data_IF_161282824775
#
_entry.id   IF_161282824775
#
_cell.length_a   1.000
_cell.length_b   1.000
_cell.length_c   1.000
_cell.angle_alpha   90.00
_cell.angle_beta   90.00
_cell.angle_gamma   90.00
#
_symmetry.space_group_name_H-M   'P 1'
#
loop_
_entity.id
_entity.type
_entity.pdbx_description
1 polymer ?
#
# COMPACT_ATOMS: atom_id res chain seq x y z
N UNK A 1 -6.43 4.94 -11.73
CA UNK A 1 -6.37 3.06 -11.79
C UNK A 1 -5.31 3.21 -10.25
N UNK A 2 -6.06 2.93 -8.89
CA UNK A 2 -5.03 2.49 -7.93
C UNK A 2 -5.74 2.56 -6.47
N UNK A 3 -7.02 2.95 -6.53
CA UNK A 3 -8.01 2.88 -5.95
C UNK A 3 -8.10 1.56 -4.89
N UNK A 4 -8.03 0.52 -5.09
CA UNK A 4 -7.89 -0.70 -4.07
C UNK A 4 -6.90 -0.67 -2.86
N UNK A 5 -5.54 0.04 -3.52
CA UNK A 5 -4.66 0.34 -2.32
C UNK A 5 -4.66 0.97 -0.95
N UNK A 6 -5.28 1.89 -1.89
CA UNK A 6 -5.45 3.12 -0.80
C UNK A 6 -7.22 2.67 0.43
N UNK A 7 -7.84 2.35 -0.71
CA UNK A 7 -9.25 1.56 0.61
C UNK A 7 -8.75 0.75 1.27
N UNK A 8 -7.58 -0.25 0.23
CA UNK A 8 -7.08 -1.28 1.78
C UNK A 8 -6.50 -1.24 2.95
N UNK A 9 -5.35 0.21 2.60
CA UNK A 9 -5.04 0.79 3.92
C UNK A 9 -5.47 1.62 4.61
N UNK A 10 -6.62 2.17 4.05
CA UNK A 10 -8.11 3.13 4.71
C UNK A 10 -8.65 1.95 5.51
N UNK A 11 -9.27 0.72 5.18
CA UNK A 11 -9.92 0.24 5.79
C UNK A 11 -9.45 -0.31 7.56
N UNK A 12 -8.10 -0.63 7.42
CA UNK A 12 -7.11 -1.06 8.35
C UNK A 12 -7.05 0.04 9.34
N UNK A 13 -6.49 1.41 8.52
CA UNK A 13 -6.07 2.60 9.70
C UNK A 13 -7.90 2.81 10.42
N UNK A 14 -8.81 2.35 9.89
CA UNK A 14 -10.48 3.33 10.43
C UNK A 14 -10.43 3.28 11.67
N UNK A 15 -10.35 4.77 12.39
CA UNK A 15 -10.53 4.82 13.70
C UNK A 15 -9.32 4.90 14.86
N UNK A 16 -7.92 4.42 13.99
CA UNK A 16 -7.10 4.42 14.45
C UNK A 16 -5.68 5.47 14.58
N UNK A 17 -6.63 6.85 13.97
CA UNK A 17 -5.73 7.98 13.60
C UNK A 17 -5.93 9.05 14.45
N UNK A 18 -6.51 8.96 15.87
CA UNK A 18 -6.28 9.46 16.78
C UNK A 18 -5.41 8.92 18.20
N UNK A 19 -5.78 7.83 17.69
CA UNK A 19 -4.79 6.82 19.27
C UNK A 19 -3.44 7.80 19.27
N UNK A 20 -2.80 7.39 20.58
CA UNK A 20 -1.35 8.07 21.17
C UNK A 20 -0.55 7.30 20.34
N UNK A 21 0.41 7.45 20.04
CA UNK A 21 1.65 7.02 18.87
C UNK A 21 2.00 5.43 19.59
N UNK A 22 2.05 4.74 20.44
CA UNK A 22 2.13 3.76 20.94
C UNK A 22 0.64 2.81 20.78
N UNK A 23 -0.31 3.04 20.89
CA UNK A 23 -1.44 2.57 20.43
C UNK A 23 -1.56 2.47 19.05
N UNK A 24 -1.51 3.47 18.46
CA UNK A 24 -1.91 3.70 16.79
C UNK A 24 -1.01 2.66 15.90
N UNK A 25 0.50 2.25 16.65
CA UNK A 25 1.54 0.84 16.07
C UNK A 25 0.83 0.09 16.47
N UNK A 26 0.41 -0.43 17.67
CA UNK A 26 -0.09 -1.69 18.14
C UNK A 26 -1.30 -2.01 17.36
N UNK A 27 -1.81 -1.05 17.35
CA UNK A 27 -3.54 -1.20 16.43
C UNK A 27 -3.40 -1.62 15.25
N UNK A 28 -2.53 -0.60 14.51
CA UNK A 28 -2.15 -0.77 13.13
C UNK A 28 -1.33 -1.99 13.16
N UNK A 29 -0.53 -2.66 13.72
CA UNK A 29 0.32 -4.25 13.56
C UNK A 29 -0.71 -5.13 13.42
N UNK A 30 -2.02 -5.07 14.51
CA UNK A 30 -2.79 -6.09 15.02
C UNK A 30 -3.76 -6.16 14.02
N UNK A 31 -4.07 -4.78 13.36
CA UNK A 31 -5.36 -5.33 11.79
C UNK A 31 -4.86 -5.46 10.93
N UNK A 32 -3.37 -5.58 10.62
CA UNK A 32 -2.74 -5.90 9.35
C UNK A 32 -2.87 -7.17 9.53
N UNK A 33 -1.99 -7.59 10.69
CA UNK A 33 -1.95 -9.13 10.77
C UNK A 33 -2.97 -9.76 10.55
N UNK A 34 -4.06 -9.11 11.41
CA UNK A 34 -5.57 -9.69 11.25
C UNK A 34 -6.39 -10.08 9.78
N UNK A 35 -6.02 -8.58 8.73
CA UNK A 35 -6.12 -8.35 7.31
C UNK A 35 -5.29 -9.54 6.57
N UNK A 36 -4.21 -9.86 6.74
CA UNK A 36 -3.31 -10.61 6.47
C UNK A 36 -3.95 -11.61 5.81
N UNK A 37 -4.10 -12.32 7.44
CA UNK A 37 -4.86 -13.77 7.56
C UNK A 37 -5.65 -14.14 7.23
N UNK A 38 -7.11 -13.25 7.14
CA UNK A 38 -8.61 -13.46 6.39
C UNK A 38 -7.92 -13.54 5.29
N UNK A 39 -7.70 -12.54 4.26
CA UNK A 39 -6.94 -12.68 3.34
C UNK A 39 -6.34 -13.50 2.61
N UNK A 40 -5.45 -14.44 2.94
CA UNK A 40 -4.80 -15.61 3.23
C UNK A 40 -6.05 -16.65 3.22
N UNK A 41 -6.49 -16.82 4.24
CA UNK A 41 -7.99 -17.73 4.33
C UNK A 41 -8.54 -17.77 2.96
N UNK A 42 -9.30 -16.93 2.33
CA UNK A 42 -9.90 -16.46 1.52
C UNK A 42 -9.31 -16.70 0.43
N UNK A 43 -7.85 -16.43 -0.02
CA UNK A 43 -7.21 -16.73 -1.18
C UNK A 43 -7.68 -18.87 -1.16
N UNK A 44 -7.06 -18.98 -0.20
CA UNK A 44 -6.67 -20.52 0.39
C UNK A 44 -8.06 -21.11 -0.15
N UNK A 45 -9.52 -20.96 0.25
CA UNK A 45 -10.37 -21.18 0.10
C UNK A 45 -10.85 -21.10 -1.77
N UNK A 46 -11.18 -20.05 -2.24
CA UNK A 46 -10.85 -19.77 -3.44
C UNK A 46 -9.87 -21.12 -4.35
N UNK A 47 -8.52 -21.11 -3.83
CA UNK A 47 -7.86 -22.15 -4.56
C UNK A 47 -8.55 -23.41 -4.54
N UNK A 48 -8.93 -24.08 -3.38
CA UNK A 48 -9.98 -24.90 -2.72
C UNK A 48 -10.93 -25.56 -3.60
N UNK A 49 -11.69 -24.25 -3.93
CA UNK A 49 -12.60 -24.10 -4.79
C UNK A 49 -12.62 -24.11 -6.85
N UNK A 50 -11.04 -24.21 -6.91
CA UNK A 50 -10.21 -24.36 -8.06
C UNK A 50 -10.50 -23.10 -8.99
N UNK A 51 -10.55 -22.23 -7.96
CA UNK A 51 -10.55 -20.71 -8.64
C UNK A 51 -8.95 -20.25 -9.02
N UNK A 52 -8.57 -20.43 -10.52
CA UNK A 52 -6.93 -20.60 -10.76
C UNK A 52 -7.49 -18.75 -11.05
N UNK A 53 -6.41 -17.71 -10.24
CA UNK A 53 -6.33 -16.81 -10.36
C UNK A 53 -5.10 -16.28 -11.10
N UNK A 54 -4.61 -16.66 -12.00
CA UNK A 54 -3.27 -17.02 -12.72
C UNK A 54 -3.45 -18.20 -13.53
N UNK A 55 -4.39 -18.32 -14.70
CA UNK A 55 -4.12 -19.30 -15.43
C UNK A 55 -2.79 -19.12 -16.38
N UNK A 56 -2.37 -19.46 -17.04
CA UNK A 56 -0.91 -19.33 -18.30
C UNK A 56 -1.41 -20.39 -18.83
N UNK A 57 -0.79 -20.45 -20.06
CA UNK A 57 -0.48 -21.74 -20.89
C UNK A 57 1.26 -20.65 -21.13
N UNK A 58 1.87 -21.60 -20.85
CA UNK A 58 3.53 -21.73 -21.04
C UNK A 58 4.03 -22.29 -22.02
N UNK A 59 5.03 -21.63 -23.36
CA UNK A 59 6.03 -22.05 -24.30
C UNK A 59 6.99 -21.94 -24.09
N UNK A 60 7.95 -22.76 -23.83
CA UNK A 60 9.50 -22.35 -23.76
C UNK A 60 9.92 -22.17 -25.51
N UNK A 61 10.37 -21.05 -25.64
CA UNK A 61 10.44 -20.68 -26.90
C UNK A 61 12.13 -21.06 -27.28
N UNK A 62 13.41 -20.00 -26.59
CA UNK A 62 14.35 -20.51 -26.34
C UNK A 62 15.10 -20.75 -24.82
N UNK A 63 16.24 -20.55 -24.34
CA UNK A 63 16.24 -20.70 -23.25
C UNK A 63 16.36 -19.55 -22.47
N UNK A 64 15.73 -19.97 -20.79
CA UNK A 64 15.05 -18.74 -20.42
C UNK A 64 14.09 -17.52 -20.68
N UNK A 65 13.69 -18.13 -22.41
CA UNK A 65 12.94 -17.37 -22.81
C UNK A 65 11.34 -18.01 -22.89
N UNK A 66 10.47 -17.48 -22.46
CA UNK A 66 9.05 -17.88 -22.51
C UNK A 66 8.12 -17.26 -23.03
N UNK A 67 7.21 -17.49 -23.85
CA UNK A 67 5.76 -17.19 -24.28
C UNK A 67 4.77 -17.58 -23.13
N UNK A 68 3.78 -16.73 -22.12
CA UNK A 68 2.72 -16.50 -21.64
C UNK A 68 1.80 -16.08 -22.21
N UNK A 69 0.57 -16.76 -22.37
CA UNK A 69 -0.55 -16.89 -22.61
C UNK A 69 -1.59 -16.53 -21.04
N UNK A 70 -2.06 -15.21 -21.35
CA UNK A 70 -2.78 -14.44 -19.83
C UNK A 70 -4.62 -15.79 -20.74
N UNK A 71 -5.03 -16.72 -19.86
CA UNK A 71 -5.88 -17.47 -20.19
C UNK A 71 -7.40 -16.05 -20.12
N UNK A 72 -7.40 -15.04 -18.88
CA UNK A 72 -8.17 -14.48 -18.92
C UNK A 72 -8.32 -13.21 -19.61
N UNK A 73 -7.37 -13.04 -20.38
CA UNK A 73 -7.22 -11.74 -21.29
C UNK A 73 -6.99 -12.29 -22.82
N UNK A 74 -6.83 -13.40 -22.99
CA UNK A 74 -6.24 -13.64 -24.26
C UNK A 74 -4.95 -13.39 -24.53
N UNK A 75 -4.27 -12.30 -23.66
CA UNK A 75 -2.82 -11.55 -23.94
C UNK A 75 -1.81 -12.79 -24.30
N UNK A 76 -0.69 -12.61 -25.01
CA UNK A 76 0.37 -13.27 -25.54
C UNK A 76 1.50 -12.01 -24.74
N UNK A 77 2.21 -12.76 -24.28
CA UNK A 77 3.33 -11.59 -23.47
C UNK A 77 4.81 -12.67 -23.38
N UNK A 78 6.36 -12.02 -23.71
CA UNK A 78 7.53 -12.47 -23.83
C UNK A 78 7.88 -12.20 -22.19
N UNK A 79 8.53 -13.32 -21.61
CA UNK A 79 8.62 -13.29 -20.45
C UNK A 79 10.30 -13.64 -20.99
N UNK A 80 11.68 -12.74 -20.60
CA UNK A 80 13.05 -13.34 -20.97
C UNK A 80 13.44 -12.85 -19.33
N UNK A 81 13.92 -13.69 -18.63
CA UNK A 81 14.19 -14.12 -17.34
C UNK A 81 15.20 -13.84 -16.97
N UNK A 82 16.47 -14.26 -17.59
CA UNK A 82 17.91 -13.89 -17.79
C UNK A 82 18.01 -12.57 -17.87
N UNK A 83 17.81 -11.84 -18.83
CA UNK A 83 17.48 -9.97 -19.11
C UNK A 83 16.63 -9.65 -18.04
N UNK A 84 15.89 -10.10 -17.41
CA UNK A 84 15.02 -9.38 -16.44
C UNK A 84 13.36 -8.83 -17.03
N UNK A 85 13.22 -8.96 -18.24
CA UNK A 85 12.19 -8.48 -18.72
C UNK A 85 11.06 -8.95 -18.99
N UNK A 86 10.04 -8.97 -18.81
CA UNK A 86 8.47 -8.69 -19.23
C UNK A 86 7.68 -7.73 -19.79
N UNK A 87 7.31 -8.20 -21.47
CA UNK A 87 6.26 -7.63 -22.09
C UNK A 87 4.95 -6.77 -21.32
N UNK A 88 4.34 -7.34 -19.95
CA UNK A 88 3.68 -6.24 -18.83
C UNK A 88 4.64 -5.31 -18.28
N UNK A 89 5.79 -5.05 -18.71
CA UNK A 89 6.23 -3.81 -18.02
C UNK A 89 6.98 -3.80 -16.60
N UNK A 90 5.94 -4.73 -15.91
CA UNK A 90 6.14 -4.44 -14.31
C UNK A 90 7.24 -5.17 -13.51
N UNK A 91 8.06 -5.97 -14.37
CA UNK A 91 9.55 -6.45 -13.95
C UNK A 91 10.06 -5.67 -13.90
N UNK A 92 10.38 -4.79 -15.25
CA UNK A 92 11.40 -3.86 -15.69
C UNK A 92 10.93 -2.00 -14.36
N UNK A 93 9.61 -2.17 -14.38
CA UNK A 93 9.43 -0.71 -13.46
C UNK A 93 10.01 -1.16 -12.15
N UNK A 94 9.13 -2.32 -11.80
CA UNK A 94 8.89 -2.34 -10.19
C UNK A 94 10.26 -2.82 -9.55
N UNK A 95 11.20 -3.66 -10.86
CA UNK A 95 12.07 -4.48 -10.19
C UNK A 95 12.04 -5.54 -9.63
N UNK A 96 11.10 -6.43 -9.46
CA UNK A 96 10.60 -7.55 -8.83
C UNK A 96 9.70 -7.97 -9.43
N UNK A 97 9.94 -9.81 -9.74
CA UNK A 97 9.18 -10.53 -10.33
C UNK A 97 7.89 -10.08 -10.60
N UNK A 98 7.35 -10.09 -11.68
CA UNK A 98 5.67 -9.65 -11.90
C UNK A 98 4.82 -11.43 -11.70
N UNK A 99 3.89 -10.87 -11.99
CA UNK A 99 2.87 -12.68 -12.00
C UNK A 99 3.00 -13.30 -13.04
N UNK A 100 3.75 -12.88 -14.39
CA UNK A 100 4.22 -14.12 -15.64
C UNK A 100 5.31 -14.45 -15.52
N UNK A 101 6.59 -13.46 -14.55
CA UNK A 101 7.98 -14.37 -14.52
C UNK A 101 7.62 -14.80 -13.89
N UNK A 102 6.69 -14.83 -12.16
CA UNK A 102 6.44 -15.88 -11.84
C UNK A 102 5.61 -17.32 -11.75
N UNK A 103 5.01 -17.02 -12.84
CA UNK A 103 4.85 -18.40 -13.29
C UNK A 103 5.26 -19.31 -14.27
N UNK A 104 6.61 -17.93 -15.05
CA UNK A 104 7.53 -19.23 -15.75
C UNK A 104 8.37 -19.97 -14.08
N UNK A 105 9.20 -19.19 -13.12
CA UNK A 105 10.15 -19.95 -12.05
C UNK A 105 9.20 -21.11 -11.77
N UNK A 106 7.80 -20.69 -11.08
CA UNK A 106 7.06 -22.24 -10.77
C UNK A 106 7.10 -23.36 -11.67
N UNK A 107 6.82 -22.88 -12.94
CA UNK A 107 6.94 -23.42 -13.85
C UNK A 107 7.99 -24.23 -13.91
N UNK A 108 9.05 -23.93 -14.05
CA UNK A 108 10.58 -24.23 -14.49
C UNK A 108 11.36 -25.04 -13.31
N UNK A 109 10.43 -25.02 -11.96
CA UNK A 109 11.04 -25.27 -10.04
C UNK A 109 12.42 -24.13 -10.46
N UNK A 110 11.98 -22.84 -10.49
CA UNK A 110 13.18 -21.78 -10.35
C UNK A 110 13.21 -21.18 -9.08
N UNK A 111 13.38 -20.98 -7.98
CA UNK A 111 12.98 -20.07 -6.99
C UNK A 111 12.98 -18.26 -7.69
N UNK A 112 12.07 -17.64 -7.37
CA UNK A 112 11.69 -16.75 -8.32
C UNK A 112 12.32 -15.07 -7.37
N UNK A 113 12.16 -16.11 -5.86
CA UNK A 113 13.43 -14.84 -5.08
C UNK A 113 14.81 -14.02 -5.80
N UNK A 114 15.34 -14.86 -6.58
CA UNK A 114 16.73 -14.70 -7.21
C UNK A 114 16.36 -13.53 -8.26
N UNK A 115 15.57 -13.26 -8.52
CA UNK A 115 14.87 -12.08 -9.51
C UNK A 115 14.66 -10.94 -8.58
N UNK A 116 14.44 -11.23 -7.26
CA UNK A 116 13.86 -9.06 -6.74
C UNK A 116 15.64 -8.75 -6.86
N UNK A 117 15.34 -7.39 -7.42
CA UNK A 117 16.67 -6.79 -7.22
C UNK A 117 17.25 -6.38 -5.87
N UNK A 118 18.43 -6.28 -5.75
CA UNK A 118 19.16 -5.89 -4.46
C UNK A 118 18.83 -4.62 -3.72
N UNK A 119 18.13 -3.59 -4.45
CA UNK A 119 17.59 -2.10 -3.68
C UNK A 119 16.03 -2.86 -3.29
N UNK A 120 15.77 -4.33 -2.48
CA UNK A 120 14.81 -4.83 -1.97
C UNK A 120 15.69 -5.05 -0.73
N UNK A 121 17.05 -5.76 -0.93
CA UNK A 121 17.61 -6.44 0.40
C UNK A 121 17.71 -5.33 1.44
N UNK A 122 17.43 -6.09 2.78
CA UNK A 122 18.15 -5.35 4.10
C UNK A 122 19.36 -5.05 4.01
N UNK A 123 20.03 -4.91 3.31
CA UNK A 123 21.58 -4.34 3.26
C UNK A 123 21.42 -2.89 2.79
N UNK A 124 20.60 -2.94 1.85
CA UNK A 124 20.45 -1.58 0.84
C UNK A 124 19.34 -0.37 1.77
N UNK A 125 18.55 -1.29 2.35
CA UNK A 125 17.40 -0.69 3.23
C UNK A 125 18.76 0.08 4.53
N UNK A 126 19.26 -0.87 5.39
CA UNK A 126 20.41 -0.34 5.90
C UNK A 126 21.42 0.77 5.31
N UNK A 127 21.79 0.76 4.28
CA UNK A 127 22.71 1.71 3.89
C UNK A 127 21.82 3.21 4.11
N UNK A 128 20.48 2.84 3.51
CA UNK A 128 19.33 4.29 3.34
C UNK A 128 19.25 4.85 4.83
N UNK A 129 19.47 4.13 5.91
CA UNK A 129 19.23 4.42 7.36
C UNK A 129 20.14 4.57 8.42
N UNK A 130 21.76 4.22 7.27
CA UNK A 130 23.00 4.58 7.84
C UNK A 130 23.19 5.76 8.59
N UNK A 131 23.07 7.28 8.01
CA UNK A 131 23.21 7.94 8.19
C UNK A 131 22.66 8.46 9.59
N UNK A 132 23.59 8.48 10.81
CA UNK A 132 22.93 9.04 12.32
C UNK A 132 22.44 10.37 12.17
N UNK A 133 20.73 10.55 12.48
CA UNK A 133 20.20 11.82 12.70
C UNK A 133 21.26 12.53 13.97
N UNK A 134 22.05 13.39 14.00
CA UNK A 134 22.79 14.50 14.89
C UNK A 134 21.42 15.21 15.82
N UNK A 135 21.54 14.79 17.09
CA UNK A 135 20.27 14.90 17.53
C UNK A 135 20.65 16.43 17.63
N UNK A 136 19.56 17.47 17.36
CA UNK A 136 19.53 18.86 17.67
C UNK A 136 19.79 19.20 19.09
N UNK A 137 21.46 19.96 19.45
CA UNK A 137 21.83 20.35 20.62
C UNK A 137 21.08 21.35 21.46
N UNK A 138 21.36 21.37 22.59
CA UNK A 138 20.45 22.50 23.42
C UNK A 138 20.27 23.94 22.67
N UNK A 139 19.16 24.17 22.83
CA UNK A 139 18.88 25.48 21.76
C UNK A 139 19.65 26.81 21.86
N UNK A 140 20.39 26.61 22.94
CA UNK A 140 21.28 27.83 23.11
C UNK A 140 22.52 27.60 22.25
N UNK A 141 23.03 26.27 22.06
CA UNK A 141 23.95 26.10 21.33
C UNK A 141 23.94 26.18 19.80
N UNK A 142 22.71 27.11 19.54
CA UNK A 142 22.09 27.17 17.76
C UNK A 142 23.28 28.34 17.97
N UNK A 143 23.47 28.16 16.26
CA UNK A 143 23.85 29.53 15.34
C UNK A 143 22.58 30.38 15.82
N UNK A 144 23.05 31.74 15.46
CA UNK A 144 22.38 32.74 15.06
C UNK A 144 21.82 32.57 14.03
N UNK A 145 20.10 32.59 13.63
CA UNK A 145 19.80 32.17 12.63
C UNK A 145 19.65 33.60 11.92
N UNK A 146 20.95 33.49 10.44
CA UNK A 146 20.93 34.91 9.60
C UNK A 146 19.83 34.43 8.36
N UNK A 147 18.70 33.64 8.66
CA UNK A 147 17.83 33.62 7.50
C UNK A 147 16.91 34.74 7.45
N UNK A 148 15.90 34.69 6.40
CA UNK A 148 14.49 35.92 7.07
C UNK A 148 13.55 35.18 7.87
N UNK A 149 13.63 36.57 8.30
CA UNK A 149 12.24 36.11 9.66
C UNK A 149 11.17 35.56 9.02
N UNK A 150 10.60 34.12 8.94
CA UNK A 150 9.53 33.79 9.02
C UNK A 150 8.13 34.37 9.71
N UNK A 151 7.77 35.61 9.30
CA UNK A 151 6.14 36.03 9.50
C UNK A 151 4.85 35.29 9.18
N UNK A 152 4.35 34.92 10.27
CA UNK A 152 3.07 34.31 9.14
C UNK A 152 1.98 35.36 8.70
N UNK A 153 1.37 35.10 7.90
CA UNK A 153 0.58 36.26 7.34
C UNK A 153 -0.48 36.42 8.42
N UNK A 154 -0.91 37.61 8.71
CA UNK A 154 -2.09 37.91 9.79
C UNK A 154 -2.99 37.93 8.85
N UNK A 155 -3.12 37.99 7.22
CA UNK A 155 -4.81 38.18 6.41
C UNK A 155 -4.75 36.69 6.10
N UNK A 156 -4.15 35.67 6.28
CA UNK A 156 -4.35 34.32 6.46
C UNK A 156 -4.12 33.76 7.44
N UNK A 157 -4.59 34.14 8.79
CA UNK A 157 -4.99 33.42 9.89
C UNK A 157 -6.00 33.45 10.10
N UNK A 158 -6.41 31.79 10.54
CA UNK A 158 -8.12 31.95 10.76
C UNK A 158 -8.10 32.32 12.08
N UNK A 159 -9.41 32.59 11.24
CA UNK A 159 -10.04 33.68 12.47
C UNK A 159 -11.35 32.58 13.15
N UNK A 160 -11.98 32.13 12.19
CA UNK A 160 -13.13 30.82 12.78
C UNK A 160 -12.85 29.56 13.84
N UNK A 161 -13.34 29.29 14.36
CA UNK A 161 -12.98 28.32 15.44
C UNK A 161 -13.90 27.37 14.67
N UNK A 162 -12.70 25.78 14.72
CA UNK A 162 -13.35 24.85 14.68
C UNK A 162 -12.15 24.06 13.52
N UNK A 163 -12.46 22.74 12.66
CA UNK A 163 -11.44 22.24 11.69
C UNK A 163 -11.98 23.01 10.92
N UNK A 164 -11.40 23.57 9.59
CA UNK A 164 -11.72 24.04 8.83
C UNK A 164 -12.73 23.06 7.66
N UNK A 165 -13.46 23.35 7.18
CA UNK A 165 -14.15 23.15 6.04
C UNK A 165 -13.41 22.37 4.92
N UNK A 166 -13.76 20.91 5.00
CA UNK A 166 -13.23 20.48 3.57
C UNK A 166 -13.32 20.65 2.67
N UNK A 167 -12.21 21.54 1.34
CA UNK A 167 -12.43 21.90 0.37
C UNK A 167 -12.21 20.59 -0.50
N UNK A 168 -11.33 19.73 0.03
CA UNK A 168 -11.52 18.48 -0.77
C UNK A 168 -13.19 17.98 -1.24
N UNK A 169 -13.44 17.78 -2.86
CA UNK A 169 -14.27 17.24 -3.24
C UNK A 169 -14.82 15.26 -2.72
N UNK A 170 -15.77 15.66 -2.06
CA UNK A 170 -16.37 14.51 -1.44
C UNK A 170 -16.26 13.24 -2.50
N UNK A 171 -15.28 12.12 -2.24
CA UNK A 171 -15.07 10.91 -3.03
C UNK A 171 -16.61 9.80 -2.25
N UNK A 172 -16.39 8.81 -2.71
CA UNK A 172 -17.02 7.66 -2.27
C UNK A 172 -16.77 7.30 -0.93
N UNK A 173 -15.66 7.64 -0.28
CA UNK A 173 -14.97 7.59 1.18
C UNK A 173 -15.62 8.43 2.51
N UNK A 174 -16.17 9.64 1.65
CA UNK A 174 -16.85 10.44 2.56
C UNK A 174 -18.58 10.41 2.44
N UNK A 175 -19.08 9.44 1.35
CA UNK A 175 -20.00 9.22 1.45
C UNK A 175 -20.49 8.02 2.44
N UNK A 176 -20.50 8.19 3.52
CA UNK A 176 -21.16 7.12 4.88
C UNK A 176 -22.35 7.12 4.14
N UNK A 177 -22.20 5.87 3.92
CA UNK A 177 -23.53 4.96 3.97
C UNK A 177 -24.29 5.55 5.36
N UNK A 178 -25.59 6.67 4.96
CA UNK A 178 -26.21 7.28 5.93
C UNK A 178 -26.27 5.91 6.88
N UNK A 179 -25.23 5.97 8.00
CA UNK A 179 -26.49 5.17 9.19
C UNK A 179 -27.97 5.15 9.58
N UNK A 180 -28.16 4.15 9.10
CA UNK A 180 -30.02 3.63 9.79
C UNK A 180 -30.21 4.90 10.73
N UNK A 181 -31.61 5.45 10.71
CA UNK A 181 -31.76 6.55 11.55
C UNK A 181 -31.29 6.62 13.35
N UNK A 182 -30.64 7.68 13.31
CA UNK A 182 -30.23 8.04 14.82
C UNK A 182 -31.05 7.48 15.37
N UNK A 183 -30.54 6.80 16.70
CA UNK A 183 -31.49 5.93 17.56
C UNK A 183 -30.59 7.14 18.89
N UNK A 184 -31.67 7.37 20.07
CA UNK A 184 -31.15 8.31 21.34
C UNK A 184 -30.62 7.50 21.84
N UNK A 185 -29.56 7.13 22.28
CA UNK A 185 -28.81 5.91 22.94
C UNK A 185 -28.98 6.17 24.57
N UNK A 186 -30.17 7.01 25.12
CA UNK A 186 -31.08 6.91 26.55
C UNK A 186 -32.41 6.36 25.79
N UNK A 187 -33.25 6.18 25.14
CA UNK A 187 -34.59 5.78 25.04
C UNK A 187 -34.67 5.00 23.75
N UNK A 188 -33.76 4.60 22.46
CA UNK A 188 -34.14 4.04 21.88
C UNK A 188 -35.08 4.03 20.33
N UNK A 189 -35.58 5.32 20.49
CA UNK A 189 -36.25 6.27 19.64
C UNK A 189 -35.77 7.23 18.48
N UNK A 190 -36.36 6.85 17.61
CA UNK A 190 -35.77 8.04 16.04
C UNK A 190 -36.70 9.24 16.32
N UNK A 191 -35.91 10.65 15.63
CA UNK A 191 -36.25 11.62 15.56
C UNK A 191 -36.74 12.78 16.90
N UNK A 192 -35.19 13.04 17.60
CA UNK A 192 -35.41 13.30 18.38
C UNK A 192 -33.96 13.95 18.94
N UNK A 193 -33.38 15.55 19.07
CA UNK A 193 -32.52 15.93 19.75
C UNK A 193 -32.22 15.83 21.40
#
# INVERSE_FOLDING_TARGET
MTTNLVECINSVLKGAGNLPVLALVRATYYRLNEFFMRKSAETHERKRAGFTYFVFAQLRIENEVFEVREMTSGKVLVVDIARRTCDCGHFQVERIPCRHVIACCANQRIDCQLYVHDVYKMTEVRKVYKFEFTLLGDAETWPAYGGPTLVANPALRRTLKGRPKLTRYLNEMDSHDMHGPRICCLCGAQDHS
#
